data_IF_577199277170
#
_entry.id   IF_577199277170
#
_cell.length_a   1.000
_cell.length_b   1.000
_cell.length_c   1.000
_cell.angle_alpha   90.00
_cell.angle_beta   90.00
_cell.angle_gamma   90.00
#
_symmetry.space_group_name_H-M   'P 1'
#
loop_
_entity.id
_entity.type
_entity.pdbx_description
1 polymer ?
#
# COMPACT_ATOMS: atom_id res chain seq x y z
N UNK A 1 -7.73 33.28 6.14
CA UNK A 1 -8.53 33.51 5.00
C UNK A 1 -8.45 32.33 4.38
N UNK A 2 -9.35 31.88 3.86
CA UNK A 2 -9.95 30.49 3.30
C UNK A 2 -9.92 30.37 2.03
N UNK A 3 -8.99 29.64 1.15
CA UNK A 3 -8.75 30.17 -0.24
C UNK A 3 -7.92 28.51 -0.67
N UNK A 4 -8.34 27.14 0.14
CA UNK A 4 -7.93 25.98 -0.94
C UNK A 4 -9.17 25.46 -1.68
N UNK A 5 -10.35 25.25 -1.04
CA UNK A 5 -11.51 24.45 -1.22
C UNK A 5 -11.91 24.96 -2.36
N UNK A 6 -12.03 26.02 -2.69
CA UNK A 6 -12.39 26.07 -4.34
C UNK A 6 -11.64 25.83 -5.60
N UNK A 7 -11.00 25.91 -5.43
CA UNK A 7 -9.90 25.42 -6.55
C UNK A 7 -10.37 23.88 -7.16
N UNK A 8 -10.42 22.84 -5.48
CA UNK A 8 -10.77 21.49 -5.58
C UNK A 8 -11.98 20.84 -6.32
N UNK A 9 -12.84 21.84 -5.90
CA UNK A 9 -14.26 21.80 -6.05
C UNK A 9 -14.52 22.31 -7.39
N UNK A 10 -13.50 22.96 -8.07
CA UNK A 10 -13.63 23.61 -9.44
C UNK A 10 -13.33 22.18 -10.40
N UNK A 11 -12.18 21.94 -10.34
CA UNK A 11 -11.51 20.82 -10.64
C UNK A 11 -12.23 19.66 -10.85
N UNK A 12 -13.17 19.25 -10.37
CA UNK A 12 -13.96 17.84 -9.40
C UNK A 12 -15.45 18.01 -10.33
N UNK A 13 -15.74 19.64 -10.33
CA UNK A 13 -16.63 19.82 -11.30
C UNK A 13 -16.65 19.58 -13.32
N UNK A 14 -15.58 20.47 -13.12
CA UNK A 14 -14.98 20.47 -14.72
C UNK A 14 -14.91 19.15 -14.61
N UNK A 15 -13.91 18.18 -14.26
CA UNK A 15 -13.87 16.24 -14.40
C UNK A 15 -15.42 15.77 -14.51
N UNK A 16 -16.19 16.27 -14.33
CA UNK A 16 -17.68 15.43 -14.11
C UNK A 16 -18.59 15.82 -15.21
N UNK A 17 -17.23 17.38 -15.67
CA UNK A 17 -18.89 18.06 -16.74
C UNK A 17 -17.67 17.65 -18.38
N UNK A 18 -16.95 17.39 -18.20
CA UNK A 18 -15.94 16.53 -19.28
C UNK A 18 -16.27 14.86 -19.60
N UNK A 19 -16.19 14.70 -18.33
CA UNK A 19 -17.00 13.17 -18.72
C UNK A 19 -18.14 12.92 -19.37
N UNK A 20 -18.90 13.95 -18.65
CA UNK A 20 -20.26 13.67 -19.04
C UNK A 20 -20.46 13.97 -21.00
N UNK A 21 -19.34 14.81 -21.18
CA UNK A 21 -19.66 15.54 -22.48
C UNK A 21 -18.87 14.36 -23.37
N UNK A 22 -17.89 13.84 -22.84
CA UNK A 22 -17.12 12.71 -23.72
C UNK A 22 -18.10 11.47 -23.68
N UNK A 23 -18.54 11.10 -23.14
CA UNK A 23 -19.47 9.96 -22.85
C UNK A 23 -20.68 10.28 -24.05
N UNK A 24 -21.60 11.23 -24.33
CA UNK A 24 -22.04 11.85 -25.06
C UNK A 24 -22.09 11.59 -26.43
N UNK A 25 -20.48 11.91 -26.72
CA UNK A 25 -19.70 12.37 -28.25
C UNK A 25 -19.50 10.58 -28.41
N UNK A 26 -19.78 9.40 -27.51
CA UNK A 26 -18.76 8.24 -28.19
C UNK A 26 -17.21 8.31 -27.99
N UNK A 27 -17.00 9.01 -27.19
CA UNK A 27 -15.20 9.41 -27.33
C UNK A 27 -14.94 8.74 -26.08
N UNK A 28 -15.52 7.62 -25.15
CA UNK A 28 -15.23 7.38 -23.61
C UNK A 28 -14.02 5.78 -23.93
N UNK A 29 -13.27 5.92 -23.65
CA UNK A 29 -12.56 4.54 -24.04
C UNK A 29 -12.96 3.26 -23.15
N UNK A 30 -12.68 2.54 -23.18
CA UNK A 30 -12.52 1.03 -22.36
C UNK A 30 -12.66 1.27 -20.93
N UNK A 31 -13.15 0.55 -19.74
CA UNK A 31 -13.37 0.65 -18.43
C UNK A 31 -12.44 -0.15 -17.81
N UNK A 32 -12.09 0.39 -17.29
CA UNK A 32 -10.78 -0.95 -16.54
C UNK A 32 -10.51 -0.75 -15.08
N UNK A 33 -11.18 -2.27 -14.11
CA UNK A 33 -11.22 -2.13 -12.98
C UNK A 33 -9.75 -2.08 -12.11
N UNK A 34 -8.84 -1.33 -11.83
CA UNK A 34 -7.86 -1.03 -10.79
C UNK A 34 -7.96 -2.39 -9.42
N UNK A 35 -8.03 -3.39 -9.22
CA UNK A 35 -8.09 -4.13 -8.56
C UNK A 35 -6.45 -4.38 -7.33
N UNK A 36 -6.38 -3.44 -6.12
CA UNK A 36 -5.40 -3.28 -5.37
C UNK A 36 -5.18 -4.27 -4.92
N UNK A 37 -3.76 -4.46 -4.69
CA UNK A 37 -3.42 -5.89 -3.61
C UNK A 37 -4.15 -5.86 -2.19
N UNK A 38 -4.88 -6.49 -1.89
CA UNK A 38 -5.97 -6.43 -0.71
C UNK A 38 -5.40 -7.55 0.68
N UNK A 39 -6.15 -7.66 1.50
CA UNK A 39 -5.75 -8.45 2.65
C UNK A 39 -6.68 -9.00 3.64
N UNK A 40 -7.01 -10.18 4.04
CA UNK A 40 -7.80 -10.38 5.20
C UNK A 40 -7.38 -11.47 5.93
N UNK A 41 -8.19 -12.25 6.42
CA UNK A 41 -8.35 -13.66 7.17
C UNK A 41 -9.45 -14.61 6.55
N UNK A 42 -9.16 -15.81 6.73
CA UNK A 42 -10.30 -16.54 6.34
C UNK A 42 -12.18 -16.02 6.80
N UNK A 43 -11.70 -15.40 7.49
CA UNK A 43 -13.07 -15.20 8.06
C UNK A 43 -14.14 -13.57 7.63
N UNK A 44 -12.45 -12.75 6.78
CA UNK A 44 -13.02 -11.28 6.22
C UNK A 44 -11.81 -10.93 5.42
N UNK A 45 -12.49 -10.31 4.52
CA UNK A 45 -12.01 -9.72 3.51
C UNK A 45 -11.85 -8.11 3.32
N UNK A 46 -10.45 -7.37 3.01
CA UNK A 46 -10.92 -6.23 2.68
C UNK A 46 -10.36 -6.17 1.54
N UNK A 47 -11.10 -5.34 0.64
CA UNK A 47 -10.59 -5.52 -0.93
C UNK A 47 -10.79 -3.97 -1.07
N UNK A 48 -9.90 -3.00 -1.58
CA UNK A 48 -9.70 -1.93 -2.25
C UNK A 48 -9.53 -2.15 -3.55
N UNK A 49 -10.13 -0.84 -4.16
CA UNK A 49 -9.87 -0.30 -5.93
C UNK A 49 -10.11 0.53 -6.55
N UNK A 50 -10.03 0.30 -7.95
CA UNK A 50 -10.58 1.45 -8.66
C UNK A 50 -11.13 1.64 -9.97
N UNK A 51 -12.19 1.97 -10.06
CA UNK A 51 -13.03 2.21 -11.44
C UNK A 51 -12.23 3.24 -12.53
N UNK A 52 -11.42 3.40 -13.26
CA UNK A 52 -10.99 3.89 -14.37
C UNK A 52 -11.30 3.81 -15.86
N UNK A 53 -11.29 5.32 -16.77
CA UNK A 53 -11.98 5.52 -17.98
C UNK A 53 -10.54 4.94 -18.50
N UNK A 54 -9.86 3.80 -19.33
CA UNK A 54 -8.37 3.82 -19.53
C UNK A 54 -8.33 4.59 -20.67
N UNK A 55 -7.42 4.86 -20.56
CA UNK A 55 -6.68 5.83 -21.79
C UNK A 55 -6.26 5.16 -23.19
N UNK A 56 -6.62 3.97 -23.01
CA UNK A 56 -6.20 3.15 -24.24
C UNK A 56 -4.96 2.68 -24.50
N UNK A 57 -4.78 1.71 -23.32
CA UNK A 57 -3.91 1.09 -23.33
C UNK A 57 -3.78 -0.23 -23.31
N UNK A 58 -3.22 -0.82 -24.63
CA UNK A 58 -3.30 -2.48 -24.79
C UNK A 58 -2.43 -3.00 -23.25
N UNK A 59 -2.99 -4.24 -22.81
CA UNK A 59 -1.92 -4.66 -21.66
C UNK A 59 -0.27 -4.48 -22.37
N UNK A 60 0.44 -4.08 -21.26
CA UNK A 60 1.49 -4.55 -21.40
C UNK A 60 2.31 -5.72 -21.35
N UNK A 61 2.81 -6.56 -22.34
CA UNK A 61 3.28 -7.37 -22.85
C UNK A 61 4.81 -7.72 -21.80
N UNK A 62 4.94 -8.51 -21.41
CA UNK A 62 6.96 -8.94 -21.15
C UNK A 62 8.39 -8.39 -22.23
N UNK A 63 7.75 -8.63 -23.28
CA UNK A 63 8.07 -7.59 -24.47
C UNK A 63 8.04 -5.92 -24.53
N UNK A 64 7.35 -5.61 -24.08
CA UNK A 64 7.09 -4.02 -24.33
C UNK A 64 8.50 -3.26 -24.10
N UNK A 65 8.93 -2.17 -24.43
CA UNK A 65 9.79 -1.91 -24.10
C UNK A 65 9.98 -0.89 -22.54
N UNK A 66 10.85 -0.91 -21.65
CA UNK A 66 10.27 -0.01 -20.13
C UNK A 66 9.91 1.56 -20.63
N UNK A 67 10.32 2.15 -21.88
CA UNK A 67 9.37 3.22 -22.35
C UNK A 67 7.97 3.38 -22.03
N UNK A 68 7.18 1.77 -22.69
CA UNK A 68 6.16 1.94 -22.87
C UNK A 68 5.21 1.79 -21.76
N UNK A 69 5.80 0.72 -20.47
CA UNK A 69 5.07 0.72 -19.57
C UNK A 69 5.16 2.22 -18.55
N UNK A 70 6.22 2.68 -18.76
CA UNK A 70 6.10 3.98 -18.46
C UNK A 70 5.27 5.32 -18.79
N UNK A 71 5.05 5.03 -20.37
CA UNK A 71 4.26 6.05 -20.75
C UNK A 71 2.85 5.52 -20.64
N UNK A 72 2.55 4.30 -20.42
CA UNK A 72 1.12 3.55 -19.91
C UNK A 72 0.77 4.28 -18.15
N UNK A 73 1.66 4.31 -17.49
CA UNK A 73 2.10 4.63 -15.70
C UNK A 73 1.47 6.18 -15.92
N UNK A 74 2.05 6.97 -16.63
CA UNK A 74 1.83 8.61 -16.53
C UNK A 74 0.40 8.65 -17.39
N UNK A 75 -0.03 7.89 -18.39
CA UNK A 75 -1.19 7.94 -18.75
C UNK A 75 -2.30 7.48 -17.88
N UNK A 76 -2.33 6.59 -16.94
CA UNK A 76 -3.16 5.89 -15.65
C UNK A 76 -3.32 7.50 -15.04
N UNK A 77 -2.23 8.26 -14.74
CA UNK A 77 -2.26 9.55 -13.84
C UNK A 77 -3.46 10.75 -14.53
N UNK A 78 -3.66 10.48 -15.76
CA UNK A 78 -4.37 11.36 -16.12
C UNK A 78 -5.81 10.39 -17.00
N UNK A 79 -6.31 9.21 -16.22
CA UNK A 79 -7.16 8.44 -16.19
C UNK A 79 -8.60 9.17 -15.78
N UNK A 80 -9.35 8.98 -16.06
CA UNK A 80 -10.88 9.71 -15.77
C UNK A 80 -11.34 8.52 -14.54
N UNK A 81 -11.82 8.94 -13.64
CA UNK A 81 -12.70 8.75 -12.79
C UNK A 81 -13.50 8.44 -13.20
N UNK A 82 -14.37 7.07 -12.53
CA UNK A 82 -15.85 6.63 -12.83
C UNK A 82 -16.27 6.53 -11.74
N UNK A 83 -17.44 7.70 -11.51
CA UNK A 83 -18.38 7.67 -9.82
C UNK A 83 -19.26 6.81 -10.06
N UNK A 84 -19.67 6.07 -8.78
CA UNK A 84 -21.30 6.02 -9.07
C UNK A 84 -21.66 4.67 -10.21
N UNK A 85 -20.95 4.17 -9.82
CA UNK A 85 -20.55 2.44 -10.49
C UNK A 85 -20.76 1.71 -9.51
N UNK A 86 -21.96 0.22 -10.36
CA UNK A 86 -21.93 -0.33 -8.65
C UNK A 86 -20.59 -1.85 -9.38
N UNK A 87 -20.39 -2.43 -8.38
CA UNK A 87 -19.66 -3.53 -8.69
C UNK A 87 -19.87 -4.52 -7.66
N UNK A 88 -19.56 -5.93 -8.29
CA UNK A 88 -19.85 -7.12 -7.21
C UNK A 88 -18.84 -7.91 -7.14
N UNK A 89 -18.58 -8.15 -6.25
CA UNK A 89 -17.37 -9.35 -5.67
C UNK A 89 -18.22 -10.55 -5.60
N UNK A 90 -17.48 -11.83 -6.59
CA UNK A 90 -18.52 -12.93 -6.54
C UNK A 90 -17.73 -14.05 -5.99
N UNK A 91 -17.78 -14.45 -4.52
CA UNK A 91 -17.31 -15.75 -3.92
C UNK A 91 -17.27 -17.41 -4.20
N UNK A 92 -16.58 -17.76 -4.05
CA UNK A 92 -17.09 -19.81 -4.11
C UNK A 92 -17.94 -20.24 -3.99
N UNK A 93 -18.86 -19.77 -2.61
CA UNK A 93 -19.81 -20.06 -2.27
C UNK A 93 -21.06 -19.33 -2.88
N UNK A 94 -20.69 -18.72 -4.02
CA UNK A 94 -21.60 -17.82 -4.82
C UNK A 94 -22.83 -16.82 -3.98
N UNK A 95 -21.72 -16.13 -3.10
CA UNK A 95 -22.09 -15.01 -2.43
C UNK A 95 -21.82 -14.04 -3.41
N UNK A 96 -22.37 -12.83 -3.41
CA UNK A 96 -22.46 -12.11 -4.21
C UNK A 96 -22.47 -10.28 -3.09
N UNK A 97 -21.53 -9.81 -3.41
CA UNK A 97 -21.30 -8.50 -2.58
C UNK A 97 -20.92 -7.01 -3.42
N UNK A 98 -22.14 -6.37 -3.15
CA UNK A 98 -22.06 -5.12 -4.02
C UNK A 98 -21.51 -3.92 -3.67
N UNK A 99 -20.87 -2.92 -3.80
CA UNK A 99 -20.22 -2.10 -3.62
C UNK A 99 -20.45 -0.67 -4.59
N UNK A 100 -20.95 0.67 -4.32
CA UNK A 100 -20.36 1.58 -5.23
C UNK A 100 -19.59 1.87 -5.21
N UNK A 101 -18.91 3.01 -6.51
CA UNK A 101 -17.75 3.89 -6.15
C UNK A 101 -17.90 4.91 -5.88
N UNK A 102 -16.97 5.98 -5.32
CA UNK A 102 -16.97 7.10 -4.57
C UNK A 102 -16.96 8.30 -5.96
N UNK A 103 -17.04 9.72 -5.88
CA UNK A 103 -16.23 10.48 -6.43
C UNK A 103 -15.52 10.47 -7.29
N UNK A 104 -14.40 10.00 -6.68
CA UNK A 104 -12.56 9.68 -7.08
C UNK A 104 -13.11 8.23 -7.90
N UNK A 105 -14.00 7.29 -8.06
CA UNK A 105 -13.69 6.03 -8.35
C UNK A 105 -13.24 4.68 -7.87
N UNK A 106 -12.80 5.33 -6.51
CA UNK A 106 -12.48 4.09 -5.66
C UNK A 106 -13.57 2.96 -4.82
N UNK A 107 -13.10 2.43 -4.79
CA UNK A 107 -14.42 0.99 -4.13
C UNK A 107 -13.19 0.63 -2.97
N UNK A 108 -14.25 0.30 -1.70
CA UNK A 108 -13.79 -0.38 -0.84
C UNK A 108 -14.48 -1.62 -0.53
N UNK A 109 -14.55 -2.58 -0.22
CA UNK A 109 -15.59 -3.64 0.24
C UNK A 109 -15.21 -4.63 1.38
N UNK A 110 -15.89 -4.77 2.54
CA UNK A 110 -15.84 -5.87 3.52
C UNK A 110 -16.74 -7.10 3.34
N UNK A 111 -16.23 -8.09 2.93
CA UNK A 111 -16.44 -9.02 3.31
C UNK A 111 -16.05 -10.10 4.02
N UNK A 112 -17.31 -10.47 4.76
CA UNK A 112 -17.30 -11.92 5.04
C UNK A 112 -17.74 -13.18 4.79
N UNK A 113 -16.37 -14.13 4.21
CA UNK A 113 -17.02 -15.42 3.63
C UNK A 113 -17.49 -16.24 4.08
N UNK A 114 -18.47 -17.10 3.99
CA UNK A 114 -18.82 -17.90 4.83
C UNK A 114 -18.27 -19.33 4.55
N UNK A 115 -17.36 -19.62 3.90
CA UNK A 115 -16.25 -20.72 3.75
C UNK A 115 -15.75 -20.01 2.73
N UNK A 116 -13.98 -20.39 3.11
CA UNK A 116 -12.74 -20.27 2.03
C UNK A 116 -13.24 -21.88 1.33
N UNK A 117 -12.74 -21.82 0.21
CA UNK A 117 -12.30 -22.88 -0.40
C UNK A 117 -11.10 -23.64 0.47
N UNK A 118 -10.48 -24.98 -0.42
CA UNK A 118 -10.21 -25.45 0.91
C UNK A 118 -8.57 -24.93 1.06
N UNK A 119 -7.70 -24.75 2.45
CA UNK A 119 -6.81 -23.67 1.78
C UNK A 119 -5.87 -23.89 0.56
N UNK A 120 -5.62 -23.40 -0.22
CA UNK A 120 -4.96 -23.63 -1.40
C UNK A 120 -3.42 -22.92 -0.47
N UNK A 121 -2.21 -23.33 -0.63
CA UNK A 121 -1.12 -23.20 -0.28
C UNK A 121 -0.23 -22.07 -0.66
N UNK A 122 -1.04 -20.97 -0.74
CA UNK A 122 -0.67 -19.29 -1.58
C UNK A 122 -1.22 -18.52 -0.45
N UNK A 123 -0.71 -17.08 -0.51
CA UNK A 123 -1.07 -15.82 0.64
C UNK A 123 -2.06 -15.65 -0.63
N UNK A 124 -2.22 -15.45 -1.57
CA UNK A 124 -3.32 -14.74 -2.29
C UNK A 124 -4.11 -15.82 -2.55
N UNK A 125 -5.47 -14.60 -2.34
CA UNK A 125 -6.48 -15.72 -2.74
C UNK A 125 -7.50 -15.03 -3.44
N UNK A 126 -7.58 -15.03 -4.78
CA UNK A 126 -8.67 -14.63 -5.98
C UNK A 126 -9.87 -14.24 -6.10
N UNK A 127 -10.24 -13.03 -6.13
CA UNK A 127 -11.45 -12.32 -5.39
C UNK A 127 -12.19 -12.16 -6.85
N UNK A 128 -13.12 -12.64 -7.88
CA UNK A 128 -13.52 -12.24 -8.94
C UNK A 128 -14.49 -10.69 -8.96
N UNK A 129 -14.23 -9.60 -9.45
CA UNK A 129 -14.71 -8.14 -9.21
C UNK A 129 -15.07 -7.83 -10.63
N UNK A 130 -16.53 -7.56 -10.92
CA UNK A 130 -16.77 -6.96 -12.45
C UNK A 130 -17.89 -5.77 -11.92
N UNK A 131 -18.22 -5.23 -13.01
CA UNK A 131 -19.60 -4.15 -12.94
C UNK A 131 -20.42 -4.88 -12.75
N UNK A 132 -21.41 -4.01 -12.16
CA UNK A 132 -22.81 -4.82 -12.07
C UNK A 132 -23.76 -3.75 -13.23
N UNK A 133 -23.21 -2.83 -12.47
CA UNK A 133 -24.00 -1.27 -13.11
C UNK A 133 -23.38 -0.04 -13.51
N UNK A 134 -23.45 0.69 -14.56
CA UNK A 134 -22.92 1.53 -14.95
C UNK A 134 -23.62 3.04 -14.56
N UNK A 135 -23.41 4.12 -14.48
CA UNK A 135 -23.88 5.65 -14.54
C UNK A 135 -24.48 5.24 -16.01
N UNK A 136 -25.99 5.84 -16.14
CA UNK A 136 -26.69 5.93 -16.94
C UNK A 136 -26.14 6.67 -18.27
N UNK A 137 -24.85 7.40 -18.26
CA UNK A 137 -24.23 8.62 -19.06
C UNK A 137 -23.54 7.73 -19.68
N UNK A 138 -22.95 6.64 -19.22
CA UNK A 138 -22.03 5.81 -19.95
C UNK A 138 -22.77 4.36 -20.71
N UNK A 139 -22.60 4.53 -21.80
CA UNK A 139 -23.35 3.68 -22.85
C UNK A 139 -22.41 2.53 -23.20
N UNK A 140 -21.61 1.26 -22.28
CA UNK A 140 -21.25 0.42 -22.36
C UNK A 140 -21.40 -0.85 -21.43
N UNK A 141 -21.14 -2.10 -22.45
CA UNK A 141 -21.36 -3.22 -21.45
C UNK A 141 -21.34 -3.32 -20.48
N UNK A 142 -21.21 -3.46 -19.19
CA UNK A 142 -20.78 -3.15 -17.56
C UNK A 142 -20.14 -4.95 -17.68
N UNK A 143 -21.35 -5.73 -18.39
CA UNK A 143 -20.39 -7.31 -18.09
C UNK A 143 -19.35 -7.65 -18.72
N UNK A 144 -18.47 -7.28 -19.45
CA UNK A 144 -17.47 -7.30 -20.19
C UNK A 144 -16.29 -6.54 -19.16
N UNK A 145 -16.53 -5.89 -18.19
CA UNK A 145 -15.57 -5.16 -17.52
C UNK A 145 -15.34 -5.80 -16.11
N UNK A 146 -14.50 -6.28 -16.12
CA UNK A 146 -13.79 -7.96 -14.81
C UNK A 146 -12.69 -7.80 -14.55
N UNK A 147 -12.21 -7.83 -13.35
CA UNK A 147 -10.75 -8.70 -12.93
C UNK A 147 -11.04 -9.00 -11.74
N UNK A 148 -9.42 -9.76 -11.21
CA UNK A 148 -9.15 -10.37 -10.21
C UNK A 148 -8.51 -9.74 -8.65
N UNK A 149 -9.49 -9.46 -7.77
CA UNK A 149 -8.50 -8.87 -6.43
C UNK A 149 -7.75 -10.04 -5.86
N UNK A 150 -6.73 -9.71 -5.38
CA UNK A 150 -6.08 -10.77 -4.97
C UNK A 150 -5.93 -10.11 -3.47
N UNK A 151 -6.29 -11.61 -2.81
CA UNK A 151 -6.14 -10.37 -1.39
C UNK A 151 -5.27 -12.02 -0.36
N UNK A 152 -4.82 -11.34 0.32
CA UNK A 152 -3.41 -11.95 1.25
C UNK A 152 -4.18 -12.29 2.09
N UNK A 153 -4.29 -13.85 2.49
CA UNK A 153 -4.55 -14.65 3.21
C UNK A 153 -3.26 -15.40 4.06
N UNK A 154 -2.48 -15.17 5.18
CA UNK A 154 -1.42 -15.48 5.82
C UNK A 154 -1.42 -16.86 5.87
N UNK A 155 -0.63 -17.85 5.60
CA UNK A 155 -0.77 -19.44 5.92
C UNK A 155 -1.00 -19.46 7.38
N UNK A 156 -1.22 -20.73 8.17
CA UNK A 156 -1.11 -21.08 9.49
C UNK A 156 0.60 -21.03 10.19
N UNK A 157 1.33 -21.51 8.82
CA UNK A 157 2.64 -21.70 8.98
C UNK A 157 3.68 -20.17 8.99
N UNK A 158 2.70 -18.58 9.01
CA UNK A 158 3.66 -17.97 9.22
C UNK A 158 4.14 -17.80 10.52
N UNK A 159 5.28 -17.30 10.62
CA UNK A 159 5.48 -16.93 12.32
C UNK A 159 5.67 -15.37 12.42
N UNK A 160 5.46 -14.88 11.43
CA UNK A 160 4.94 -13.03 12.25
C UNK A 160 4.72 -12.75 10.87
N UNK A 161 4.50 -11.38 10.76
CA UNK A 161 4.11 -10.47 9.84
C UNK A 161 5.06 -9.34 9.44
N UNK A 162 4.94 -8.57 8.50
CA UNK A 162 5.80 -7.46 8.30
C UNK A 162 5.14 -6.61 7.87
N UNK A 163 5.03 -5.38 8.42
CA UNK A 163 5.21 -4.09 8.20
C UNK A 163 5.87 -3.12 7.98
N UNK A 164 6.09 -2.27 6.99
CA UNK A 164 7.82 -1.60 6.11
C UNK A 164 6.66 -0.59 5.61
N UNK A 165 7.37 0.70 5.95
CA UNK A 165 7.47 2.43 4.73
C UNK A 165 7.57 1.96 4.10
N UNK A 166 7.70 2.91 2.97
CA UNK A 166 8.16 2.76 1.58
C UNK A 166 9.33 3.80 1.51
N UNK A 167 8.69 5.17 1.92
CA UNK A 167 9.53 6.61 1.98
C UNK A 167 10.66 6.19 2.81
N UNK A 168 11.93 6.93 2.04
CA UNK A 168 13.56 6.26 2.90
C UNK A 168 13.98 5.24 3.55
N UNK A 169 13.07 4.41 3.35
CA UNK A 169 13.36 2.98 3.84
C UNK A 169 13.56 2.02 2.89
N UNK A 170 13.01 1.57 1.82
CA UNK A 170 13.03 1.00 0.71
C UNK A 170 13.79 2.02 -0.32
N UNK A 171 13.49 3.03 -0.68
CA UNK A 171 14.36 3.99 -1.66
C UNK A 171 14.46 5.47 -0.71
N UNK A 172 15.33 5.77 -1.44
CA UNK A 172 15.95 7.38 -1.31
C UNK A 172 14.68 8.37 -1.97
N UNK A 173 14.17 9.07 -1.14
CA UNK A 173 13.38 10.39 -1.22
C UNK A 173 13.62 11.49 -0.91
N UNK A 174 14.89 12.24 -2.18
CA UNK A 174 14.31 13.80 -1.73
C UNK A 174 13.42 14.57 -2.19
N UNK A 175 12.89 15.46 -1.35
CA UNK A 175 12.11 16.31 -0.57
C UNK A 175 11.08 16.82 -1.30
N UNK A 176 11.01 16.68 -3.00
CA UNK A 176 10.27 17.60 -3.09
C UNK A 176 9.38 16.93 -4.26
N UNK A 177 9.14 15.48 -4.49
CA UNK A 177 7.81 15.26 -5.17
C UNK A 177 8.41 13.61 -5.77
N UNK A 178 7.84 12.29 -4.96
CA UNK A 178 7.94 10.84 -5.46
C UNK A 178 7.81 10.63 -6.79
N UNK A 179 6.66 11.59 -7.26
CA UNK A 179 6.12 11.65 -9.15
C UNK A 179 7.64 12.09 -9.66
N UNK A 180 8.34 13.14 -9.26
CA UNK A 180 9.77 13.39 -9.85
C UNK A 180 10.55 12.51 -9.91
N UNK A 181 10.88 12.10 -8.67
CA UNK A 181 11.63 10.93 -8.49
C UNK A 181 11.69 9.69 -9.17
N UNK A 182 10.35 9.46 -9.07
CA UNK A 182 9.73 8.15 -10.07
C UNK A 182 10.14 8.15 -11.59
N UNK A 183 9.58 9.55 -11.72
CA UNK A 183 10.11 9.93 -13.27
C UNK A 183 11.49 10.07 -13.25
N UNK A 184 12.42 10.31 -12.47
CA UNK A 184 13.69 10.28 -12.20
C UNK A 184 14.42 8.53 -12.76
N UNK A 185 14.03 8.27 -11.60
CA UNK A 185 14.09 6.49 -11.38
C UNK A 185 14.03 6.16 -13.08
N UNK A 186 12.65 6.28 -13.69
CA UNK A 186 12.07 5.51 -15.14
C UNK A 186 12.84 6.23 -16.12
N UNK A 187 13.46 7.35 -16.04
CA UNK A 187 13.87 8.33 -17.23
C UNK A 187 15.46 8.16 -17.14
N UNK A 188 16.18 8.02 -16.20
CA UNK A 188 17.09 8.00 -16.01
C UNK A 188 17.69 6.44 -16.33
N UNK A 189 18.91 6.71 -16.77
CA UNK A 189 19.34 4.54 -17.02
C UNK A 189 18.88 4.17 -16.05
N UNK A 190 18.59 3.03 -15.80
CA UNK A 190 17.81 1.76 -14.73
C UNK A 190 19.45 1.62 -13.76
N UNK A 191 20.45 2.21 -13.96
CA UNK A 191 21.22 1.96 -13.07
C UNK A 191 21.74 3.04 -11.54
N UNK A 192 21.00 4.37 -11.68
CA UNK A 192 21.37 5.24 -11.27
C UNK A 192 20.20 5.50 -9.96
N UNK A 193 19.59 4.32 -9.83
CA UNK A 193 18.82 4.58 -8.56
C UNK A 193 18.55 3.03 -7.85
N UNK A 194 19.23 2.31 -7.40
CA UNK A 194 18.76 1.20 -6.98
C UNK A 194 17.83 1.76 -5.90
N UNK A 195 17.34 0.26 -5.22
CA UNK A 195 17.01 0.15 -3.40
C UNK A 195 18.11 0.02 -2.27
N UNK A 196 18.28 0.66 -1.59
CA UNK A 196 18.71 0.85 -0.49
C UNK A 196 19.53 -0.93 -0.70
N UNK A 197 20.94 -0.36 -0.67
CA UNK A 197 21.80 -1.90 -0.82
C UNK A 197 21.46 -3.22 0.17
N UNK A 198 21.14 -4.43 -0.07
CA UNK A 198 20.57 -5.47 0.84
C UNK A 198 19.41 -5.06 1.17
N UNK A 199 18.32 -3.96 1.11
CA UNK A 199 17.11 -4.45 1.14
C UNK A 199 16.39 -5.94 0.59
N UNK A 200 16.25 -5.89 -0.89
CA UNK A 200 16.01 -6.79 -1.29
C UNK A 200 16.04 -7.98 -0.44
N UNK A 201 17.07 -8.87 -0.11
CA UNK A 201 17.37 -9.68 0.04
C UNK A 201 17.38 -9.98 2.02
N UNK A 202 17.78 -8.36 2.92
CA UNK A 202 16.57 -8.34 3.66
C UNK A 202 14.83 -8.89 3.98
N UNK A 203 14.59 -8.26 3.00
CA UNK A 203 13.24 -8.64 2.93
C UNK A 203 12.54 -9.61 2.97
N UNK A 204 13.53 -10.48 1.90
CA UNK A 204 13.15 -11.72 1.81
C UNK A 204 13.86 -12.63 2.80
N UNK A 205 14.46 -12.64 3.59
CA UNK A 205 15.03 -13.28 4.92
C UNK A 205 14.07 -13.53 5.59
N UNK A 206 13.35 -12.05 6.11
CA UNK A 206 12.13 -12.10 6.86
C UNK A 206 11.05 -12.30 6.03
N UNK A 207 10.71 -12.69 5.15
CA UNK A 207 9.78 -13.44 4.20
C UNK A 207 10.02 -14.99 4.58
N UNK A 208 10.99 -15.25 4.55
CA UNK A 208 10.96 -16.78 4.48
C UNK A 208 11.33 -17.58 5.93
N UNK A 209 11.45 -16.20 6.88
CA UNK A 209 11.85 -16.41 8.56
C UNK A 209 12.66 -18.09 8.43
N UNK A 210 12.59 -18.52 10.22
CA UNK A 210 13.43 -19.55 9.95
C UNK A 210 12.98 -20.68 9.30
N UNK A 211 11.76 -20.93 8.57
CA UNK A 211 11.46 -22.36 8.11
C UNK A 211 11.99 -22.17 6.61
N UNK A 212 12.41 -21.03 6.34
CA UNK A 212 12.68 -20.72 4.79
C UNK A 212 11.75 -20.81 3.63
N UNK A 213 10.48 -20.92 3.84
CA UNK A 213 9.27 -20.71 3.00
C UNK A 213 8.97 -19.37 2.92
N UNK A 214 8.45 -18.89 2.30
CA UNK A 214 7.78 -17.35 1.81
C UNK A 214 6.56 -17.16 2.03
N UNK A 215 6.43 -17.74 3.45
CA UNK A 215 5.05 -17.89 4.64
C UNK A 215 5.07 -16.49 5.19
N UNK A 216 5.96 -15.66 5.58
CA UNK A 216 5.42 -14.49 6.22
C UNK A 216 4.98 -13.17 5.34
N UNK A 217 3.68 -12.68 5.98
CA UNK A 217 3.08 -11.59 4.84
C UNK A 217 4.41 -10.79 5.07
N UNK A 218 3.98 -9.41 3.84
CA UNK A 218 4.32 -8.17 3.64
C UNK A 218 2.96 -6.91 3.87
N UNK A 219 2.88 -6.32 4.59
CA UNK A 219 2.70 -4.83 4.41
C UNK A 219 3.35 -3.88 4.01
N UNK A 220 3.03 -2.58 3.20
CA UNK A 220 3.46 -1.37 2.87
C UNK A 220 2.67 -0.40 3.30
N UNK A 221 2.98 0.05 4.60
CA UNK A 221 2.07 1.94 4.52
C UNK A 221 2.90 2.70 4.53
N UNK A 222 2.16 3.29 3.51
CA UNK A 222 3.16 4.67 3.12
C UNK A 222 1.71 5.82 3.18
N UNK A 223 2.56 7.28 3.17
CA UNK A 223 1.86 8.22 3.21
C UNK A 223 1.95 8.96 1.99
N UNK A 224 2.24 8.17 0.55
CA UNK A 224 2.10 8.34 -0.21
C UNK A 224 0.92 8.45 -0.95
N UNK A 225 0.26 8.89 -2.09
CA UNK A 225 -1.06 8.38 -2.35
C UNK A 225 -1.70 7.64 -3.27
N UNK A 226 -2.79 7.45 -3.41
CA UNK A 226 -3.41 6.10 -4.01
C UNK A 226 -3.09 6.11 -5.54
N UNK A 227 -2.72 7.42 -6.01
CA UNK A 227 -2.58 7.33 -7.33
C UNK A 227 -1.10 6.84 -7.98
N UNK A 228 -0.49 6.41 -6.56
CA UNK A 228 1.14 6.16 -6.84
C UNK A 228 0.82 4.65 -6.75
N UNK A 229 -0.13 3.99 -6.94
CA UNK A 229 0.41 2.33 -6.22
C UNK A 229 0.44 1.50 -7.52
N UNK A 230 0.17 1.90 -8.81
CA UNK A 230 0.59 1.04 -10.16
C UNK A 230 2.47 1.15 -9.97
N UNK A 231 2.72 2.40 -9.56
CA UNK A 231 4.38 2.93 -9.51
C UNK A 231 5.30 2.10 -8.12
N UNK A 232 4.60 2.26 -7.32
CA UNK A 232 4.85 1.51 -6.27
C UNK A 232 5.11 0.27 -6.31
N UNK A 233 3.96 -0.69 -7.00
CA UNK A 233 3.93 -2.03 -6.84
C UNK A 233 5.07 -2.55 -8.09
N UNK A 234 4.75 -2.00 -9.21
CA UNK A 234 6.13 -1.81 -10.03
C UNK A 234 7.16 -1.90 -9.57
N UNK A 235 7.60 -0.73 -8.92
CA UNK A 235 8.88 -0.82 -7.92
C UNK A 235 9.41 -1.98 -7.39
N UNK A 236 8.18 -2.71 -6.69
CA UNK A 236 8.89 -3.55 -5.84
C UNK A 236 8.99 -4.90 -6.42
N UNK A 237 8.12 -4.78 -7.61
CA UNK A 237 8.46 -6.45 -8.66
C UNK A 237 9.42 -5.94 -9.21
N UNK A 238 10.31 -5.05 -9.71
CA UNK A 238 11.05 -4.96 -10.62
C UNK A 238 12.74 -5.02 -9.96
N UNK A 239 12.62 -5.16 -8.46
CA UNK A 239 13.40 -4.82 -7.27
C UNK A 239 13.32 -6.19 -6.71
N UNK A 240 12.57 -7.19 -7.05
CA UNK A 240 12.30 -8.55 -6.06
C UNK A 240 12.07 -8.59 -4.67
N UNK A 241 11.39 -7.15 -4.51
CA UNK A 241 11.04 -6.72 -3.08
C UNK A 241 9.67 -7.52 -2.74
N UNK A 242 9.33 -8.19 -1.87
CA UNK A 242 8.39 -9.16 -1.43
C UNK A 242 7.26 -8.36 -1.78
N UNK A 243 6.16 -9.36 -2.15
CA UNK A 243 4.73 -8.58 -2.52
C UNK A 243 4.04 -8.50 -1.30
N UNK A 244 3.31 -7.44 -1.70
CA UNK A 244 2.55 -6.76 -0.16
C UNK A 244 1.24 -6.49 -0.68
N UNK A 245 0.22 -6.18 0.26
CA UNK A 245 -0.83 -4.69 0.21
C UNK A 245 -0.03 -3.95 0.19
N UNK A 246 -0.33 -2.82 -0.29
CA UNK A 246 0.00 -1.13 -0.12
C UNK A 246 -1.67 -0.20 0.37
N UNK A 247 -0.67 0.10 1.71
CA UNK A 247 -2.11 0.85 2.41
C UNK A 247 -1.46 2.09 2.02
N UNK A 248 -1.97 3.11 1.19
CA UNK A 248 -1.35 4.53 0.40
C UNK A 248 -2.38 5.47 1.13
N UNK A 249 -2.43 6.73 1.47
CA UNK A 249 -2.41 7.59 1.90
C UNK A 249 -3.77 8.14 0.79
N UNK A 250 -5.53 8.36 1.33
CA UNK A 250 -6.17 9.22 0.91
C UNK A 250 -5.92 10.75 1.04
N UNK A 251 -5.77 11.42 -0.28
CA UNK A 251 -5.70 13.04 -0.09
C UNK A 251 -6.83 13.79 0.02
N UNK A 252 -8.07 13.17 -0.23
CA UNK A 252 -8.99 13.99 -0.02
C UNK A 252 -9.56 13.75 1.55
N UNK A 253 -8.78 13.31 2.75
CA UNK A 253 -9.11 12.92 3.87
C UNK A 253 -8.17 14.12 4.92
N UNK A 254 -8.66 15.37 5.02
CA UNK A 254 -7.73 16.41 5.22
C UNK A 254 -7.66 16.22 7.36
N UNK A 255 -8.45 15.42 7.80
CA UNK A 255 -8.36 15.60 9.28
C UNK A 255 -7.79 13.69 9.49
N UNK A 256 -7.14 14.14 10.71
CA UNK A 256 -6.67 12.71 11.14
C UNK A 256 -7.48 11.43 11.91
N UNK A 257 -7.06 10.56 11.23
CA UNK A 257 -7.98 9.48 11.55
C UNK A 257 -7.70 8.33 12.63
N UNK A 258 -6.23 8.90 13.31
CA UNK A 258 -6.35 8.22 14.72
C UNK A 258 -5.41 9.82 15.80
N UNK A 259 -5.69 9.48 17.36
CA UNK A 259 -4.86 10.30 18.55
C UNK A 259 -3.50 10.05 17.99
N UNK A 260 -2.82 12.05 17.82
CA UNK A 260 -1.73 12.41 17.90
C UNK A 260 -1.27 12.77 18.65
N UNK A 261 -0.26 12.05 19.02
CA UNK A 261 0.81 13.00 20.34
C UNK A 261 1.02 14.40 20.31
N UNK A 262 1.33 14.70 21.72
CA UNK A 262 1.47 16.21 21.91
C UNK A 262 2.78 16.87 20.95
N UNK A 263 2.82 17.98 20.33
CA UNK A 263 4.07 18.38 19.58
C UNK A 263 4.10 17.95 18.47
N UNK A 264 3.33 17.06 17.83
CA UNK A 264 3.52 16.63 16.13
C UNK A 264 1.75 17.26 15.70
N UNK A 265 2.70 18.42 14.63
CA UNK A 265 1.26 19.05 14.08
C UNK A 265 1.44 19.65 12.66
N UNK A 266 0.88 20.41 11.86
CA UNK A 266 0.53 19.99 10.50
C UNK A 266 0.63 18.68 9.97
N UNK A 267 1.39 18.66 8.94
CA UNK A 267 1.02 17.84 7.95
C UNK A 267 1.84 16.38 8.87
N UNK A 268 2.78 16.75 9.55
CA UNK A 268 3.37 15.61 10.05
C UNK A 268 2.37 14.69 10.97
N UNK A 269 1.36 15.60 11.65
CA UNK A 269 -0.09 15.04 12.30
C UNK A 269 -0.59 13.85 11.44
N UNK A 270 -1.29 14.19 10.17
CA UNK A 270 -1.59 13.93 9.18
C UNK A 270 -1.20 12.52 8.85
N UNK A 271 0.26 12.21 8.51
CA UNK A 271 1.39 11.21 8.22
C UNK A 271 1.30 10.61 9.58
N UNK A 272 1.48 10.50 10.65
CA UNK A 272 1.25 9.95 11.66
C UNK A 272 0.20 9.52 12.14
N UNK A 273 -0.81 10.00 11.79
CA UNK A 273 -2.49 9.13 12.12
C UNK A 273 -3.06 8.26 10.93
N UNK A 274 -2.37 8.85 9.57
CA UNK A 274 -2.39 7.65 8.55
C UNK A 274 -1.80 6.36 9.13
N UNK A 275 -0.50 6.29 9.06
CA UNK A 275 0.48 5.02 9.49
C UNK A 275 -0.10 4.54 10.65
N UNK A 276 -0.64 4.76 11.38
CA UNK A 276 -0.62 4.90 12.96
C UNK A 276 -2.25 3.89 12.85
N UNK A 277 -3.06 4.64 12.19
CA UNK A 277 -4.74 4.01 11.88
C UNK A 277 -4.68 2.68 10.88
N UNK A 278 -3.73 2.45 9.57
CA UNK A 278 -3.23 1.70 8.95
C UNK A 278 -2.88 0.20 10.15
N UNK A 279 -1.75 0.71 10.37
CA UNK A 279 -1.27 -0.26 11.59
C UNK A 279 -2.09 -1.20 12.58
N UNK A 280 -2.85 -0.37 12.76
CA UNK A 280 -3.57 -0.50 14.05
C UNK A 280 -4.85 -1.34 13.31
N UNK A 281 -5.26 -0.93 11.67
CA UNK A 281 -6.31 -2.14 11.71
C UNK A 281 -5.48 -3.52 10.91
N UNK A 282 -4.16 -3.61 10.61
CA UNK A 282 -3.48 -4.55 10.31
C UNK A 282 -3.18 -5.49 11.48
N UNK A 283 -3.12 -4.77 12.58
CA UNK A 283 -2.52 -5.65 14.11
C UNK A 283 -4.29 -6.58 14.94
N UNK A 284 -5.25 -5.90 14.10
CA UNK A 284 -6.51 -6.05 14.91
C UNK A 284 -6.95 -7.16 13.51
N UNK A 285 -6.96 -6.88 12.52
CA UNK A 285 -7.22 -7.79 11.57
C UNK A 285 -6.38 -9.20 11.65
N UNK A 286 -5.17 -9.14 12.35
CA UNK A 286 -4.33 -10.63 12.20
C UNK A 286 -4.21 -10.54 13.88
N UNK A 287 -5.54 -10.84 14.97
CA UNK A 287 -4.93 -10.77 16.06
C UNK A 287 -4.07 -11.70 17.56
N UNK A 288 -3.72 -13.05 16.06
CA UNK A 288 -2.56 -13.93 16.77
C UNK A 288 -1.45 -14.17 16.29
N UNK A 289 -1.11 -13.48 14.87
CA UNK A 289 -0.19 -13.14 14.02
C UNK A 289 0.95 -11.78 14.90
N UNK A 290 2.25 -12.26 15.15
CA UNK A 290 3.13 -10.66 15.94
C UNK A 290 4.10 -10.45 14.95
N UNK A 291 4.46 -9.04 14.92
CA UNK A 291 4.64 -8.56 13.67
C UNK A 291 6.26 -7.70 14.15
N UNK A 292 7.25 -7.75 12.73
CA UNK A 292 8.27 -7.19 12.69
C UNK A 292 8.12 -5.47 11.98
N UNK A 293 8.41 -4.88 12.79
CA UNK A 293 8.38 -2.88 12.10
C UNK A 293 9.89 -2.67 11.03
N UNK A 294 9.44 -2.25 9.80
CA UNK A 294 10.73 -1.38 9.59
C UNK A 294 10.28 -0.13 8.99
N UNK A 295 10.98 1.21 9.08
CA UNK A 295 11.16 2.34 9.05
C UNK A 295 12.18 2.62 8.95
N UNK A 296 12.59 4.49 9.03
CA UNK A 296 13.30 5.36 9.03
C UNK A 296 13.36 6.27 9.94
N UNK A 297 14.64 6.76 10.00
CA UNK A 297 14.79 8.06 11.05
C UNK A 297 14.39 9.06 10.33
N UNK A 298 14.44 9.60 9.55
CA UNK A 298 14.19 10.64 8.52
C UNK A 298 12.69 11.09 8.74
N UNK A 299 11.66 10.32 9.16
CA UNK A 299 10.31 10.66 9.28
C UNK A 299 9.63 10.16 11.02
N UNK A 300 8.60 10.20 10.69
CA UNK A 300 7.87 9.49 12.90
C UNK A 300 8.12 8.37 12.77
N UNK A 301 8.40 6.93 12.18
CA UNK A 301 8.49 5.92 12.05
C UNK A 301 8.95 5.40 13.67
N UNK A 302 9.83 6.27 13.82
CA UNK A 302 10.25 5.65 15.39
C UNK A 302 9.07 5.97 17.06
N UNK A 303 8.66 7.24 16.54
CA UNK A 303 7.61 7.56 17.56
C UNK A 303 6.41 6.69 17.12
N UNK A 304 5.78 6.38 15.92
CA UNK A 304 4.50 5.95 15.46
C UNK A 304 4.92 4.15 15.95
N UNK A 305 5.89 3.83 15.86
CA UNK A 305 6.10 2.33 16.29
C UNK A 305 5.87 2.07 17.73
N UNK A 306 6.40 3.16 18.28
CA UNK A 306 6.25 3.06 19.83
C UNK A 306 5.31 3.26 20.22
N UNK A 307 4.52 4.11 19.78
CA UNK A 307 3.04 4.08 19.99
C UNK A 307 2.19 2.70 19.98
N UNK A 308 2.84 1.88 18.48
CA UNK A 308 2.14 1.10 18.41
C UNK A 308 2.43 -0.44 19.00
N UNK A 309 3.07 -0.50 20.21
CA UNK A 309 3.88 -1.33 21.13
C UNK A 309 3.04 -1.19 22.26
N UNK A 310 2.94 0.33 22.62
CA UNK A 310 2.25 0.83 23.88
C UNK A 310 0.25 0.50 23.79
N UNK A 311 -0.14 0.13 22.24
CA UNK A 311 -1.21 -0.01 21.77
C UNK A 311 -1.56 -1.57 21.88
N UNK A 312 -0.46 -2.54 21.31
CA UNK A 312 -1.00 -3.81 21.21
C UNK A 312 0.17 -4.42 21.79
N UNK A 313 0.71 -4.62 23.31
CA UNK A 313 1.12 -5.26 23.82
C UNK A 313 1.60 -6.38 23.49
N UNK A 314 3.25 -7.13 23.16
CA UNK A 314 3.36 -8.33 23.21
C UNK A 314 3.27 -8.91 20.96
N UNK A 315 2.78 -7.62 20.68
CA UNK A 315 2.59 -7.99 19.22
C UNK A 315 3.39 -7.67 18.34
N UNK A 316 4.65 -6.90 18.45
CA UNK A 316 6.21 -6.60 18.04
C UNK A 316 6.51 -7.54 18.34
N UNK A 317 7.37 -7.91 17.44
CA UNK A 317 8.88 -8.99 18.00
C UNK A 317 10.19 -8.41 17.94
N UNK A 318 10.17 -7.06 16.65
CA UNK A 318 11.35 -6.40 17.08
C UNK A 318 11.32 -5.29 15.49
N UNK A 319 11.79 -4.19 15.71
CA UNK A 319 11.69 -3.27 15.09
C UNK A 319 13.20 -2.89 14.37
N UNK A 320 13.10 -2.54 13.16
CA UNK A 320 14.13 -1.92 12.37
C UNK A 320 13.80 -0.38 12.27
N UNK A 321 15.04 0.49 12.50
CA UNK A 321 15.10 1.92 11.84
C UNK A 321 16.12 2.29 11.24
N UNK A 322 16.11 2.20 9.68
CA UNK A 322 17.05 2.50 9.19
C UNK A 322 17.81 4.27 9.01
N UNK A 323 18.88 3.93 9.44
CA UNK A 323 19.93 5.65 9.86
C UNK A 323 19.93 6.10 8.38
N UNK A 324 18.96 7.33 8.44
CA UNK A 324 19.35 8.24 7.21
C UNK A 324 20.72 9.36 7.55
N UNK A 325 20.90 8.87 7.95
CA UNK A 325 22.76 9.47 8.43
C UNK A 325 22.65 11.39 9.14
N UNK A 326 21.23 11.85 9.44
CA UNK A 326 21.11 12.91 9.73
C UNK A 326 20.97 13.23 11.74
N UNK A 327 22.19 13.44 12.32
CA UNK A 327 22.55 13.05 13.83
C UNK A 327 21.38 13.59 14.40
N UNK A 328 20.70 14.65 14.17
CA UNK A 328 19.75 15.21 14.90
C UNK A 328 18.42 14.28 14.89
N UNK A 329 18.09 13.56 13.81
CA UNK A 329 17.50 12.48 13.84
C UNK A 329 17.41 11.29 14.31
N UNK A 330 18.91 10.58 14.75
CA UNK A 330 19.18 9.50 14.99
C UNK A 330 19.26 9.63 16.91
N UNK A 331 19.59 11.08 17.09
CA UNK A 331 19.39 11.31 18.58
C UNK A 331 18.13 11.44 19.28
N UNK A 332 16.97 11.69 18.38
CA UNK A 332 15.48 11.48 18.59
C UNK A 332 15.14 10.07 18.55
N UNK A 333 15.98 8.98 18.31
CA UNK A 333 15.51 7.62 18.72
C UNK A 333 16.29 6.77 19.54
N UNK A 334 17.17 7.34 19.93
CA UNK A 334 17.90 6.59 21.25
C UNK A 334 16.88 6.60 22.41
N UNK A 335 16.75 7.60 22.70
CA UNK A 335 15.25 7.19 23.75
C UNK A 335 14.09 6.43 23.98
N UNK A 336 13.59 6.26 22.99
CA UNK A 336 12.73 5.36 22.28
C UNK A 336 13.54 3.92 22.23
N UNK A 337 14.61 3.61 21.71
CA UNK A 337 14.91 2.23 21.69
C UNK A 337 15.53 1.93 23.35
N UNK A 338 15.99 2.84 24.29
CA UNK A 338 15.93 2.64 25.81
C UNK A 338 14.79 2.32 26.36
N UNK A 339 13.29 3.06 26.00
CA UNK A 339 12.41 2.87 26.40
C UNK A 339 11.42 1.42 26.20
N UNK A 340 11.26 0.91 24.87
CA UNK A 340 11.16 -0.07 23.94
C UNK A 340 11.91 -1.41 24.98
N UNK A 341 13.11 -1.29 24.96
CA UNK A 341 14.35 -2.25 25.58
C UNK A 341 14.04 -2.49 26.65
N UNK A 342 13.28 -1.72 27.71
CA UNK A 342 12.97 -2.30 29.31
C UNK A 342 11.40 -2.87 28.78
N UNK A 343 10.87 -3.04 27.61
CA UNK A 343 9.30 -3.68 27.39
C UNK A 343 9.74 -4.84 26.33
N UNK A 344 11.36 -5.31 26.36
CA UNK A 344 11.36 -6.68 25.69
C UNK A 344 10.91 -6.57 24.24
N UNK A 345 11.05 -4.90 23.94
CA UNK A 345 11.33 -5.18 22.10
C UNK A 345 12.23 -4.36 22.02
N UNK A 346 13.03 -5.43 20.72
CA UNK A 346 14.45 -5.04 20.65
C UNK A 346 13.85 -3.97 19.44
N UNK A 347 14.48 -3.04 19.85
CA UNK A 347 14.83 -1.71 18.02
C UNK A 347 15.95 -1.49 18.31
N UNK A 348 16.14 -2.06 16.50
CA UNK A 348 17.60 -1.33 16.14
C UNK A 348 17.47 -0.41 15.18
N UNK A 349 18.72 1.16 15.76
CA UNK A 349 18.62 1.82 14.43
C UNK A 349 19.97 1.12 13.94
N UNK A 350 19.42 0.86 12.61
CA UNK A 350 20.43 0.20 11.40
C UNK A 350 20.94 1.11 10.92
N UNK A 351 22.38 1.26 10.45
CA UNK A 351 23.14 1.72 9.82
C UNK A 351 22.96 1.37 7.95
N UNK A 352 23.08 -0.17 7.94
CA UNK A 352 22.35 -0.79 6.59
C UNK A 352 21.62 -1.80 6.76
N UNK A 353 21.29 -2.57 6.07
CA UNK A 353 20.67 -3.56 6.07
C UNK A 353 21.59 -4.65 6.56
N UNK A 354 22.40 -5.02 6.59
CA UNK A 354 23.47 -6.12 6.54
C UNK A 354 23.39 -6.33 7.97
N UNK A 355 23.70 -5.02 8.90
CA UNK A 355 23.20 -4.89 10.27
C UNK A 355 21.83 -5.70 10.77
N UNK A 356 21.06 -5.08 10.26
CA UNK A 356 19.35 -4.90 10.52
C UNK A 356 19.77 -6.78 9.84
N UNK A 357 19.99 -7.53 9.26
CA UNK A 357 19.88 -8.78 8.63
C UNK A 357 20.81 -9.73 10.12
N UNK A 358 21.69 -9.60 9.95
CA UNK A 358 22.82 -9.55 11.29
C UNK A 358 22.14 -10.10 12.78
N UNK A 359 21.43 -8.81 12.83
CA UNK A 359 20.32 -8.81 13.89
C UNK A 359 19.36 -9.40 13.87
N UNK A 360 18.44 -9.35 12.92
CA UNK A 360 17.82 -10.18 13.24
C UNK A 360 17.90 -12.00 13.23
N UNK A 361 18.81 -12.48 12.36
CA UNK A 361 19.44 -13.83 12.81
C UNK A 361 19.97 -14.06 14.31
N UNK A 362 20.15 -13.36 14.92
CA UNK A 362 20.22 -12.97 16.54
C UNK A 362 19.28 -13.22 17.47
N UNK A 363 18.46 -12.72 16.75
CA UNK A 363 17.04 -12.95 17.57
C UNK A 363 16.32 -14.25 16.87
N UNK A 364 16.75 -15.21 15.92
CA UNK A 364 16.28 -16.11 15.54
C UNK A 364 14.64 -15.51 14.46
N UNK A 365 14.81 -14.75 13.76
CA UNK A 365 13.75 -14.28 13.27
C UNK A 365 13.90 -14.84 11.70
N UNK A 366 15.14 -15.22 11.09
CA UNK A 366 15.93 -15.33 9.87
C UNK A 366 16.43 -16.54 10.20
N UNK A 367 16.50 -17.80 9.25
CA UNK A 367 17.68 -18.43 9.10
C UNK A 367 18.57 -18.25 8.61
#
# INVERSE_FOLDING_TARGET
>A
MKLPNALSNLSEWTDHLFTRFSARRGWLRPLQIDAYRSYGTAHKFYIKGRLLADPGLVAATAADSRWRNFRSMVRRFNSREVAAADLVAELPDGSQHLVSTDDEGYFTLVIEPRALPAPVDFLWYPVPVRVARLPTFLKLPAEAIATEANVLVPPASAEFGVISDLDDTVFETSATSIVKMLGRVLFSNAQSKQPFAGVAEFYRQLQRGRTGRPDNPFFYVSSSPWNLYDLLAEFLKLHDIPTGPLLLRDLSIARPKAPVPTGVTGSAAIHFAHKLHEIDDILTTYPQLPFVLLGDSGQEDARIYREVVRRHPGRVKAIYIRDVQVPERALLVGPIIEELGRENVPMLLAADYAAAAAHAAGLGLVG
#
